data_IF_709272381077
#
_entry.id   IF_709272381077
#
_cell.length_a   1.000
_cell.length_b   1.000
_cell.length_c   1.000
_cell.angle_alpha   90.00
_cell.angle_beta   90.00
_cell.angle_gamma   90.00
#
_symmetry.space_group_name_H-M   'P 1'
#
loop_
_entity.id
_entity.type
_entity.pdbx_description
1 polymer ?
#
# COMPACT_ATOMS: atom_id res chain seq x y z
N UNK A 1 9.41 22.52 -14.00
CA UNK A 1 8.75 22.93 -12.37
C UNK A 1 9.59 22.62 -11.31
N UNK A 2 10.55 23.59 -10.66
CA UNK A 2 11.39 22.89 -9.44
C UNK A 2 10.45 22.40 -8.42
N UNK A 3 9.46 22.95 -7.70
CA UNK A 3 8.55 22.38 -7.20
C UNK A 3 7.69 21.03 -7.52
N UNK A 4 7.27 20.85 -8.48
CA UNK A 4 6.57 20.14 -9.12
C UNK A 4 7.79 18.74 -8.83
N UNK A 5 8.80 18.64 -9.27
CA UNK A 5 9.59 17.81 -8.85
C UNK A 5 9.54 17.41 -7.34
N UNK A 6 9.76 18.47 -6.54
CA UNK A 6 10.07 17.90 -4.95
C UNK A 6 8.43 17.07 -4.83
N UNK A 7 7.53 17.86 -5.32
CA UNK A 7 6.18 17.54 -4.58
C UNK A 7 5.96 15.91 -5.15
N UNK A 8 6.04 15.72 -6.43
CA UNK A 8 6.29 14.44 -7.08
C UNK A 8 7.07 13.48 -5.97
N UNK A 9 8.54 13.60 -6.08
CA UNK A 9 9.51 13.25 -4.77
C UNK A 9 8.76 12.96 -3.33
N UNK A 10 8.37 14.12 -2.94
CA UNK A 10 7.75 13.73 -1.91
C UNK A 10 6.68 12.85 -1.57
N UNK A 11 5.45 12.96 -2.23
CA UNK A 11 4.82 12.45 -2.74
C UNK A 11 4.31 11.16 -2.96
N UNK A 12 5.51 10.85 -3.78
CA UNK A 12 5.95 9.39 -4.00
C UNK A 12 6.05 8.78 -2.41
N UNK A 13 7.20 9.14 -1.89
CA UNK A 13 7.98 8.80 -0.88
C UNK A 13 6.43 8.27 0.56
N UNK A 14 5.62 9.40 0.63
CA UNK A 14 4.68 9.72 1.84
C UNK A 14 3.74 8.27 1.30
N UNK A 15 3.47 8.22 0.02
CA UNK A 15 2.74 6.90 -0.63
C UNK A 15 3.35 5.41 -0.89
N UNK A 16 4.55 5.60 -0.90
CA UNK A 16 5.74 3.96 -0.04
C UNK A 16 5.32 4.36 1.29
N UNK A 17 5.11 5.16 1.96
CA UNK A 17 5.43 5.42 4.00
C UNK A 17 4.30 4.27 4.29
N UNK A 18 2.91 5.12 3.54
CA UNK A 18 1.60 4.75 3.90
C UNK A 18 1.35 3.61 3.15
N UNK A 19 1.05 2.86 2.15
CA UNK A 19 1.12 1.62 1.59
C UNK A 19 1.25 0.45 2.54
N UNK A 20 3.17 0.99 3.06
CA UNK A 20 4.20 -0.11 2.97
C UNK A 20 3.28 -0.47 4.74
N UNK A 21 3.28 1.02 5.50
CA UNK A 21 2.68 0.80 7.02
C UNK A 21 1.32 0.07 7.03
N UNK A 22 0.46 0.36 5.88
CA UNK A 22 -0.71 -0.03 5.61
C UNK A 22 -0.73 -1.84 5.86
N UNK A 23 -0.01 -2.13 4.50
CA UNK A 23 -0.12 -3.47 4.30
C UNK A 23 0.88 -4.53 5.41
N UNK A 24 1.81 -3.77 6.10
CA UNK A 24 2.54 -4.41 7.08
C UNK A 24 1.84 -4.69 8.15
N UNK A 25 0.98 -3.65 8.53
CA UNK A 25 -0.40 -3.91 9.76
C UNK A 25 -1.27 -5.17 9.47
N UNK A 26 -2.31 -5.11 7.74
CA UNK A 26 -3.00 -6.03 7.68
C UNK A 26 -2.35 -7.60 7.58
N UNK A 27 -1.17 -7.44 7.19
CA UNK A 27 -0.25 -8.66 7.35
C UNK A 27 0.05 -9.49 8.36
N UNK A 28 0.40 -8.72 9.53
CA UNK A 28 0.42 -9.32 11.06
C UNK A 28 -0.96 -9.22 11.47
N UNK A 29 -1.86 -8.44 11.60
CA UNK A 29 -3.26 -9.27 11.88
C UNK A 29 -3.71 -10.28 11.09
N UNK A 30 -3.69 -10.48 10.04
CA UNK A 30 -4.05 -11.47 9.20
C UNK A 30 -3.20 -13.33 9.65
N UNK A 31 -2.08 -12.57 9.71
CA UNK A 31 -1.09 -14.06 10.02
C UNK A 31 -1.54 -14.24 11.60
N UNK A 32 -1.40 -13.45 12.50
CA UNK A 32 -1.92 -13.55 13.51
C UNK A 32 -2.92 -14.36 13.73
N UNK A 33 -4.24 -13.73 12.98
CA UNK A 33 -5.95 -14.31 13.46
C UNK A 33 -5.41 -15.99 12.83
N UNK A 34 -5.21 -16.38 11.75
CA UNK A 34 -4.54 -17.42 11.26
C UNK A 34 -4.19 -18.15 11.95
N UNK A 35 -3.27 -17.87 12.70
CA UNK A 35 -2.17 -18.58 13.68
C UNK A 35 -2.96 -18.86 15.33
N UNK A 36 -4.15 -18.09 15.58
CA UNK A 36 -5.03 -18.60 16.99
C UNK A 36 -6.10 -19.23 16.05
N UNK A 37 -6.30 -18.96 15.42
CA UNK A 37 -7.76 -20.00 14.38
C UNK A 37 -7.08 -20.64 13.26
N UNK A 38 -6.60 -21.45 12.93
CA UNK A 38 -6.11 -22.34 11.89
C UNK A 38 -7.05 -22.68 10.84
N UNK A 39 -8.38 -22.88 11.36
CA UNK A 39 -9.39 -23.42 10.37
C UNK A 39 -10.19 -22.21 9.44
N UNK A 40 -9.54 -20.63 10.18
CA UNK A 40 -9.53 -19.16 8.85
C UNK A 40 -8.38 -19.22 8.19
N UNK A 41 -7.22 -19.62 8.57
CA UNK A 41 -6.35 -19.33 7.65
C UNK A 41 -5.80 -18.88 6.28
N UNK A 42 -7.00 -19.56 5.66
CA UNK A 42 -7.11 -19.80 3.84
C UNK A 42 -7.71 -18.50 3.73
N UNK A 43 -8.57 -18.17 4.81
CA UNK A 43 -9.78 -17.45 4.43
C UNK A 43 -9.54 -15.94 4.90
N UNK A 44 -8.45 -16.18 5.81
CA UNK A 44 -7.83 -14.73 6.24
C UNK A 44 -6.53 -14.58 4.96
N UNK A 45 -5.91 -15.26 4.37
CA UNK A 45 -4.94 -14.76 3.35
C UNK A 45 -5.71 -14.33 2.55
N UNK A 46 -6.66 -15.16 2.40
CA UNK A 46 -7.51 -14.78 0.96
C UNK A 46 -7.62 -12.89 1.03
N UNK A 47 -8.51 -12.75 2.53
CA UNK A 47 -8.77 -11.18 2.87
C UNK A 47 -7.27 -10.77 2.50
N UNK A 48 -6.69 -10.72 3.08
CA UNK A 48 -5.27 -10.12 3.51
C UNK A 48 -4.32 -9.85 1.94
N UNK A 49 -4.72 -10.76 1.15
CA UNK A 49 -3.99 -10.51 -0.23
C UNK A 49 -5.22 -9.71 -1.08
N UNK A 50 -6.27 -9.49 -1.11
CA UNK A 50 -7.23 -8.28 -1.64
C UNK A 50 -7.28 -7.31 -0.89
N UNK A 51 -7.30 -6.99 0.13
CA UNK A 51 -6.56 -6.04 1.24
C UNK A 51 -5.86 -5.22 0.52
N UNK A 52 -4.48 -6.08 0.53
CA UNK A 52 -3.14 -5.32 -0.22
C UNK A 52 -3.10 -5.19 -1.51
N UNK A 53 -4.09 -5.72 -2.01
CA UNK A 53 -4.13 -5.31 -3.86
C UNK A 53 -4.96 -4.24 -3.66
N UNK A 54 -5.66 -3.43 -3.25
CA UNK A 54 -6.67 -2.64 -3.03
C UNK A 54 -5.70 -1.28 -2.80
N UNK A 55 -5.03 -1.46 -1.63
CA UNK A 55 -3.76 -0.43 -0.78
C UNK A 55 -2.60 -0.33 -2.11
N UNK A 56 -2.16 -1.30 -2.69
CA UNK A 56 -1.55 -1.19 -3.88
C UNK A 56 -2.05 -0.42 -4.93
N UNK A 57 -3.08 -0.64 -5.65
CA UNK A 57 -3.98 -0.44 -6.53
C UNK A 57 -4.08 1.55 -5.97
N UNK A 58 -4.17 2.00 -5.11
CA UNK A 58 -4.40 3.53 -4.84
C UNK A 58 -3.10 3.84 -4.69
N UNK A 59 -2.27 3.50 -4.03
CA UNK A 59 -0.84 4.04 -3.98
C UNK A 59 0.01 3.61 -5.41
N UNK A 60 -0.34 3.09 -6.56
CA UNK A 60 -0.35 3.36 -7.45
C UNK A 60 -1.00 4.26 -8.35
N UNK A 61 -1.71 4.71 -7.77
CA UNK A 61 -2.42 6.07 -8.63
C UNK A 61 -1.65 7.32 -8.30
N UNK A 62 -1.33 7.13 -6.85
CA UNK A 62 -0.82 7.86 -6.25
C UNK A 62 0.71 8.57 -7.07
N UNK A 63 1.72 7.69 -7.03
CA UNK A 63 2.81 7.34 -8.11
C UNK A 63 2.19 7.77 -9.29
N UNK A 64 1.30 7.23 -10.15
CA UNK A 64 0.90 7.90 -11.24
C UNK A 64 0.77 9.67 -11.49
N UNK A 65 0.38 9.86 -10.50
CA UNK A 65 0.33 11.40 -10.38
C UNK A 65 1.36 12.43 -9.74
N UNK A 66 1.75 11.45 -9.03
CA UNK A 66 3.66 12.20 -8.94
C UNK A 66 4.24 12.43 -10.54
N UNK A 67 4.13 11.21 -10.99
CA UNK A 67 5.21 10.45 -12.57
C UNK A 67 4.48 11.91 -13.45
N UNK A 68 3.40 12.45 -13.61
CA UNK A 68 2.78 13.29 -13.99
C UNK A 68 3.33 14.89 -13.79
N UNK A 69 2.78 14.94 -12.37
CA UNK A 69 3.95 16.10 -11.86
C UNK A 69 5.57 16.19 -12.31
N UNK A 70 6.24 14.63 -12.14
CA UNK A 70 7.59 14.99 -12.78
C UNK A 70 7.91 15.48 -14.13
N UNK A 71 7.67 14.89 -14.77
CA UNK A 71 7.84 14.93 -16.70
C UNK A 71 6.81 16.38 -17.30
N UNK A 72 6.49 17.08 -16.48
CA UNK A 72 5.51 18.43 -16.56
C UNK A 72 6.20 19.44 -17.17
#
# INVERSE_FOLDING_TARGET
MELAYLAAGIGAGISVIGAGLGIGKLAAAALEAGARQPEIASDSRTTMIIAAALIEGVAFFSCVICIMLAIK
#
